data_IF_504184666746
#
_entry.id   IF_504184666746
#
_cell.length_a   1.000
_cell.length_b   1.000
_cell.length_c   1.000
_cell.angle_alpha   90.00
_cell.angle_beta   90.00
_cell.angle_gamma   90.00
#
_symmetry.space_group_name_H-M   'P 1'
#
loop_
_entity.id
_entity.type
_entity.pdbx_description
1 polymer ?
#
# COMPACT_ATOMS: atom_id res chain seq x y z
N UNK A 1 -1.74 5.46 -22.11
CA UNK A 1 -0.16 4.84 -21.18
C UNK A 1 -0.40 4.88 -19.95
N UNK A 2 -0.59 5.85 -18.70
CA UNK A 2 -0.60 5.79 -17.40
C UNK A 2 -1.44 4.77 -16.70
N UNK A 3 -2.74 4.95 -17.36
CA UNK A 3 -3.75 4.06 -17.08
C UNK A 3 -3.58 2.32 -16.11
N UNK A 4 -2.51 1.73 -16.66
CA UNK A 4 -1.88 0.19 -17.23
C UNK A 4 -1.07 0.36 -15.58
N UNK A 5 -0.25 1.16 -15.49
CA UNK A 5 1.10 1.01 -14.57
C UNK A 5 0.35 1.12 -13.66
N UNK A 6 -0.89 2.07 -13.19
CA UNK A 6 -1.71 2.32 -12.14
C UNK A 6 -2.30 0.74 -11.27
N UNK A 7 -2.74 0.33 -12.28
CA UNK A 7 -3.41 -0.86 -12.23
C UNK A 7 -2.54 -2.04 -12.15
N UNK A 8 -1.35 -2.14 -12.61
CA UNK A 8 -0.19 -3.13 -12.10
C UNK A 8 0.34 -3.32 -10.06
N UNK A 9 0.43 -1.54 -9.92
CA UNK A 9 1.30 -0.88 -8.83
C UNK A 9 -0.02 -1.60 -7.95
N UNK A 10 -1.60 -1.40 -7.89
CA UNK A 10 -2.33 -1.83 -7.15
C UNK A 10 -2.69 -3.13 -7.37
N UNK A 11 -2.81 -4.43 -8.18
CA UNK A 11 -1.98 -5.08 -7.66
C UNK A 11 -1.22 -5.98 -7.17
N UNK A 12 -0.01 -5.55 -7.49
CA UNK A 12 1.39 -6.17 -6.52
C UNK A 12 1.10 -5.73 -5.27
N UNK A 13 0.59 -4.58 -5.04
CA UNK A 13 0.21 -3.84 -3.71
C UNK A 13 -0.86 -4.88 -2.82
N UNK A 14 -1.92 -5.22 -3.24
CA UNK A 14 -3.43 -6.43 -2.74
C UNK A 14 -2.19 -7.74 -2.46
N UNK A 15 -1.90 -8.21 -3.82
CA UNK A 15 -1.32 -9.48 -3.32
C UNK A 15 -0.16 -9.30 -2.44
N UNK A 16 0.76 -8.39 -1.68
CA UNK A 16 1.79 -8.32 -1.14
C UNK A 16 1.02 -8.17 0.51
N UNK A 17 0.06 -7.37 0.89
CA UNK A 17 -0.93 -6.82 1.40
C UNK A 17 -1.78 -7.83 2.47
N UNK A 18 -1.74 -9.13 1.67
CA UNK A 18 -2.55 -10.30 1.98
C UNK A 18 -2.29 -11.40 2.03
N UNK A 19 -0.84 -11.26 1.05
CA UNK A 19 0.27 -12.68 1.40
C UNK A 19 -0.74 -13.41 -0.26
N UNK A 20 -0.95 -13.32 -1.14
CA UNK A 20 -1.56 -13.55 -1.98
C UNK A 20 -0.56 -14.88 -3.28
N UNK A 21 -1.07 -15.48 -3.85
CA UNK A 21 -0.39 -16.07 -4.91
C UNK A 21 -0.78 -15.26 -6.08
N UNK A 22 0.37 -15.01 -6.61
CA UNK A 22 0.52 -14.12 -8.04
C UNK A 22 0.87 -15.49 -9.22
N UNK A 23 0.92 -15.07 -10.29
CA UNK A 23 1.54 -15.55 -11.77
C UNK A 23 1.43 -14.39 -12.39
N UNK A 24 2.44 -13.74 -12.47
CA UNK A 24 2.50 -12.61 -13.59
C UNK A 24 2.53 -12.61 -15.03
N UNK A 25 2.88 -13.62 -15.37
CA UNK A 25 2.62 -14.13 -16.74
C UNK A 25 1.81 -15.59 -17.14
N UNK A 26 1.32 -15.75 -17.95
CA UNK A 26 0.80 -17.36 -18.20
C UNK A 26 1.98 -18.80 -18.28
N UNK A 27 3.30 -17.99 -18.48
CA UNK A 27 4.13 -19.03 -18.22
C UNK A 27 4.99 -18.86 -16.87
N UNK A 28 5.14 -18.05 -16.05
CA UNK A 28 5.66 -17.49 -14.93
C UNK A 28 4.78 -18.75 -13.62
N UNK A 29 6.17 -19.11 -13.56
CA UNK A 29 5.53 -20.03 -11.84
C UNK A 29 4.95 -19.28 -11.14
N UNK A 30 3.85 -20.05 -10.34
CA UNK A 30 3.20 -19.24 -9.50
C UNK A 30 4.80 -18.90 -8.01
N UNK A 31 3.68 -17.16 -7.55
CA UNK A 31 4.66 -17.29 -6.63
C UNK A 31 3.80 -16.87 -5.27
N UNK A 32 4.30 -17.59 -4.55
CA UNK A 32 3.48 -16.85 -2.89
C UNK A 32 4.13 -16.12 -2.26
N UNK A 33 3.73 -14.67 -2.59
CA UNK A 33 4.35 -14.00 -1.56
C UNK A 33 3.88 -13.92 0.00
N UNK A 34 4.60 -13.86 0.77
CA UNK A 34 4.52 -13.72 2.27
C UNK A 34 3.52 -12.71 2.28
N UNK A 35 3.01 -12.28 3.74
CA UNK A 35 1.99 -11.23 3.61
C UNK A 35 3.00 -9.95 4.17
N UNK A 36 3.14 -8.91 3.63
CA UNK A 36 4.30 -7.97 4.20
C UNK A 36 3.75 -7.26 5.69
N UNK A 37 4.17 -7.61 6.48
CA UNK A 37 3.82 -7.10 8.30
C UNK A 37 4.56 -5.88 7.71
N UNK A 38 3.31 -4.67 6.96
CA UNK A 38 3.47 -3.21 7.54
C UNK A 38 4.48 -2.83 8.99
N UNK A 39 5.25 -1.80 8.59
CA UNK A 39 5.64 -1.29 10.49
C UNK A 39 4.28 -1.04 10.79
N UNK A 40 3.67 -1.41 12.03
CA UNK A 40 2.52 -0.74 12.45
C UNK A 40 2.86 0.71 13.02
N UNK A 41 1.59 1.27 12.23
CA UNK A 41 1.13 2.99 13.48
C UNK A 41 1.32 2.60 14.60
N UNK A 42 2.53 2.87 15.63
CA UNK A 42 1.75 3.38 16.94
C UNK A 42 1.23 4.19 17.87
N UNK A 43 1.18 4.63 18.66
CA UNK A 43 0.19 5.87 19.44
C UNK A 43 0.90 6.74 18.93
N UNK A 44 2.16 6.98 18.92
CA UNK A 44 2.41 8.57 18.59
C UNK A 44 2.62 8.51 17.25
N UNK A 45 3.20 7.93 16.20
CA UNK A 45 2.98 8.14 14.67
C UNK A 45 1.22 8.25 14.50
N UNK A 46 -0.02 7.72 15.52
CA UNK A 46 -1.45 7.99 15.20
C UNK A 46 -1.07 9.51 15.77
N UNK A 47 -0.95 10.11 16.94
CA UNK A 47 -0.69 11.30 16.91
C UNK A 47 -0.19 12.17 16.07
N UNK A 48 0.86 12.21 15.55
CA UNK A 48 1.59 12.40 14.60
C UNK A 48 0.84 13.15 13.44
N UNK A 49 0.11 11.78 12.76
CA UNK A 49 -0.68 11.98 11.76
C UNK A 49 -1.87 13.11 12.19
N UNK A 50 -2.41 12.72 13.18
CA UNK A 50 -4.15 13.77 13.76
C UNK A 50 -3.14 15.05 13.75
N UNK A 51 -2.00 15.28 14.05
CA UNK A 51 -1.84 16.86 14.10
C UNK A 51 -1.15 17.13 12.55
N UNK A 52 -0.62 16.42 11.72
CA UNK A 52 -0.62 17.15 10.45
C UNK A 52 -1.59 17.40 9.86
N UNK A 53 -3.00 16.25 10.22
CA UNK A 53 -4.02 16.60 9.11
C UNK A 53 -4.84 17.84 9.48
N UNK A 54 -4.95 18.28 10.99
CA UNK A 54 -5.28 19.48 11.48
C UNK A 54 -4.98 20.39 10.79
N UNK A 55 -3.45 20.74 11.15
CA UNK A 55 -2.45 22.01 10.60
C UNK A 55 -2.81 21.70 9.42
N UNK A 56 -3.16 20.91 8.43
CA UNK A 56 -3.51 21.25 6.88
C UNK A 56 -4.37 22.04 6.54
N UNK A 57 -5.68 22.47 7.40
CA UNK A 57 -6.85 22.64 7.61
C UNK A 57 -6.80 24.12 8.05
N UNK A 58 -6.03 24.04 8.55
CA UNK A 58 -5.61 26.03 10.16
C UNK A 58 -5.26 26.55 8.85
N UNK A 59 -4.01 25.98 8.20
CA UNK A 59 -3.10 27.06 7.13
C UNK A 59 -4.47 27.81 5.94
N UNK A 60 -5.66 27.58 5.69
CA UNK A 60 -6.34 27.48 4.99
C UNK A 60 -7.18 28.75 4.96
N UNK A 61 -7.15 29.37 6.42
CA UNK A 61 -8.29 30.49 6.54
C UNK A 61 -6.62 31.87 6.29
#
# INVERSE_FOLDING_TARGET
MESCARQEVQRIASIHQLGLKDRPNPKSRDVQYPKRVLFGLNSDNEGLIKDIILQSFQKRS
#
